data_IF_946173029291
#
_entry.id   IF_946173029291
#
_cell.length_a   1.000
_cell.length_b   1.000
_cell.length_c   1.000
_cell.angle_alpha   90.00
_cell.angle_beta   90.00
_cell.angle_gamma   90.00
#
_symmetry.space_group_name_H-M   'P 1'
#
loop_
_entity.id
_entity.type
_entity.pdbx_description
1 polymer ?
#
# COMPACT_ATOMS: atom_id res chain seq x y z
N UNK A 1 13.04 -15.53 -16.10
CA UNK A 1 13.26 -14.04 -15.74
C UNK A 1 11.89 -13.87 -14.64
N UNK A 2 12.55 -13.16 -13.53
CA UNK A 2 11.59 -12.33 -12.73
C UNK A 2 11.11 -11.41 -12.98
N UNK A 3 9.95 -11.03 -12.76
CA UNK A 3 9.80 -9.69 -12.89
C UNK A 3 10.34 -8.45 -12.35
N UNK A 4 9.91 -7.19 -12.27
CA UNK A 4 10.05 -6.37 -11.65
C UNK A 4 9.69 -5.11 -10.51
N UNK A 5 9.77 -4.87 -9.71
CA UNK A 5 9.02 -4.09 -8.73
C UNK A 5 9.39 -2.84 -8.90
N UNK A 6 8.61 -1.74 -8.54
CA UNK A 6 8.17 -0.78 -8.23
C UNK A 6 7.68 -0.36 -6.72
N UNK A 7 8.05 0.41 -6.04
CA UNK A 7 7.79 1.09 -4.93
C UNK A 7 8.00 2.38 -4.81
N UNK A 8 7.38 2.94 -4.23
CA UNK A 8 7.58 4.45 -3.90
C UNK A 8 6.72 4.47 -2.51
N UNK A 9 7.66 5.68 -1.52
CA UNK A 9 7.40 5.60 0.32
C UNK A 9 7.50 7.03 0.27
N UNK A 10 6.17 7.43 0.47
CA UNK A 10 6.04 8.99 1.14
C UNK A 10 5.96 8.19 2.87
N UNK A 11 6.76 9.91 2.74
CA UNK A 11 6.62 10.03 5.01
C UNK A 11 6.12 11.15 5.22
N UNK A 12 5.57 11.06 6.93
CA UNK A 12 4.65 11.87 7.43
C UNK A 12 5.04 11.96 8.84
N UNK A 13 4.58 12.88 9.46
CA UNK A 13 5.05 12.99 10.86
C UNK A 13 4.10 12.35 11.81
N UNK A 14 2.47 12.02 11.02
CA UNK A 14 1.70 11.77 12.38
C UNK A 14 0.76 10.68 11.71
N UNK A 15 0.28 9.99 12.43
CA UNK A 15 -0.36 8.43 11.75
C UNK A 15 -2.32 9.60 11.27
N UNK A 16 -2.38 10.65 11.83
CA UNK A 16 -3.90 10.99 11.31
C UNK A 16 -3.71 11.90 9.71
N UNK A 17 -2.15 12.19 9.29
CA UNK A 17 -1.78 12.46 8.09
C UNK A 17 -1.71 11.56 6.94
N UNK A 18 -0.94 10.41 7.34
CA UNK A 18 -1.07 9.10 6.78
C UNK A 18 -2.23 8.85 6.63
N UNK A 19 -3.32 8.50 7.09
CA UNK A 19 -4.16 8.06 7.02
C UNK A 19 -5.03 8.83 5.94
N UNK A 20 -5.19 9.98 6.52
CA UNK A 20 -5.57 10.80 4.90
C UNK A 20 -5.18 10.77 3.76
N UNK A 21 -3.74 10.86 3.80
CA UNK A 21 -3.32 10.84 2.53
C UNK A 21 -3.33 8.88 2.08
N UNK A 22 -3.07 8.25 2.45
CA UNK A 22 -3.32 6.85 2.36
C UNK A 22 -5.05 6.97 1.13
N UNK A 23 -6.12 7.38 2.34
CA UNK A 23 -7.24 7.33 1.47
C UNK A 23 -7.63 8.02 0.30
N UNK A 24 -6.46 9.05 -0.32
CA UNK A 24 -6.70 9.97 -1.03
C UNK A 24 -5.89 9.34 -2.48
N UNK A 25 -4.66 8.11 -2.52
CA UNK A 25 -3.82 7.31 -2.84
C UNK A 25 -5.12 6.27 -3.42
N UNK A 26 -5.92 5.68 -2.41
CA UNK A 26 -6.52 4.92 -2.67
C UNK A 26 -7.55 4.53 -3.64
N UNK A 27 -8.33 5.91 -3.26
CA UNK A 27 -9.20 6.57 -4.32
C UNK A 27 -9.06 6.50 -5.80
N UNK A 28 -7.89 7.29 -5.85
CA UNK A 28 -6.81 7.27 -7.20
C UNK A 28 -7.06 6.38 -7.59
N UNK A 29 -6.30 5.27 -7.13
CA UNK A 29 -5.87 3.69 -7.49
C UNK A 29 -7.32 3.32 -8.10
N UNK A 30 -8.02 3.19 -7.36
CA UNK A 30 -9.37 2.48 -7.29
C UNK A 30 -10.01 3.10 -8.76
N UNK A 31 -10.12 4.44 -9.34
CA UNK A 31 -10.47 4.67 -10.44
C UNK A 31 -9.37 4.95 -11.59
N UNK A 32 -8.23 4.52 -11.45
CA UNK A 32 -7.42 4.29 -12.18
C UNK A 32 -6.99 3.15 -12.83
N UNK A 33 -7.55 2.00 -12.25
CA UNK A 33 -7.36 0.80 -12.43
C UNK A 33 -7.57 0.05 -13.68
N UNK A 34 -6.76 -0.32 -14.34
CA UNK A 34 -6.74 -1.14 -15.87
C UNK A 34 -7.91 -2.07 -15.86
N UNK A 35 -8.43 -1.94 -17.19
CA UNK A 35 -9.45 -2.95 -17.45
C UNK A 35 -9.33 -4.33 -16.98
N UNK A 36 -10.10 -5.22 -16.43
CA UNK A 36 -9.89 -6.33 -15.78
C UNK A 36 -9.15 -6.89 -14.47
N UNK A 37 -8.83 -5.49 -13.96
CA UNK A 37 -8.56 -5.33 -12.40
C UNK A 37 -8.81 -5.07 -11.54
N UNK A 38 -9.21 -6.22 -10.08
CA UNK A 38 -9.61 -6.31 -9.11
C UNK A 38 -8.93 -5.84 -8.22
N UNK A 39 -9.63 -4.69 -7.35
CA UNK A 39 -9.06 -3.98 -5.98
C UNK A 39 -10.13 -4.34 -5.30
N UNK A 40 -9.86 -4.30 -3.93
CA UNK A 40 -10.19 -4.32 -2.66
C UNK A 40 -9.48 -3.69 -1.54
N UNK A 41 -10.33 -3.40 -1.14
CA UNK A 41 -10.07 -2.35 0.41
C UNK A 41 -9.57 -3.07 1.75
N UNK A 42 -8.44 -2.55 2.18
CA UNK A 42 -8.39 -3.42 3.12
C UNK A 42 -7.78 -2.84 4.53
N UNK A 43 -8.58 -3.15 5.71
CA UNK A 43 -7.74 -2.34 6.94
C UNK A 43 -7.09 -3.29 7.71
N UNK A 44 -5.85 -4.33 7.61
CA UNK A 44 -5.36 -5.28 8.44
C UNK A 44 -4.28 -4.61 9.22
N UNK A 45 -3.98 -4.95 10.04
CA UNK A 45 -3.08 -4.63 10.94
C UNK A 45 -2.39 -5.69 11.30
N UNK A 46 -0.68 -6.15 11.26
CA UNK A 46 0.01 -7.06 11.86
C UNK A 46 0.90 -6.15 12.39
N UNK A 47 1.14 -6.39 13.64
CA UNK A 47 1.99 -5.90 14.67
C UNK A 47 3.19 -6.70 15.38
N UNK A 48 4.61 -5.92 15.17
CA UNK A 48 5.71 -6.52 15.16
C UNK A 48 6.30 -5.61 16.23
N UNK A 49 7.78 -5.82 16.78
CA UNK A 49 8.69 -5.37 18.08
C UNK A 49 8.86 -3.79 16.91
N UNK A 50 9.25 -3.79 16.14
CA UNK A 50 9.52 -2.25 15.20
C UNK A 50 8.71 -1.42 14.53
N UNK A 51 7.42 -2.31 14.50
CA UNK A 51 6.68 -1.51 13.81
C UNK A 51 5.39 -1.92 13.61
N UNK A 52 3.98 -1.57 13.24
CA UNK A 52 2.74 -2.02 12.66
C UNK A 52 2.62 -1.68 11.45
N UNK A 53 2.30 -2.74 10.42
CA UNK A 53 2.09 -2.63 9.74
C UNK A 53 0.43 -3.00 9.00
N UNK A 54 0.19 -1.91 8.30
CA UNK A 54 -1.45 -1.61 8.49
C UNK A 54 -1.68 -1.80 6.58
N UNK A 55 -2.54 -2.49 6.08
CA UNK A 55 -2.90 -3.24 4.76
C UNK A 55 -3.85 -2.55 4.53
N UNK A 56 -4.12 -1.28 3.39
CA UNK A 56 -5.08 -0.42 3.54
C UNK A 56 -5.82 -1.25 1.66
N UNK A 57 -4.73 -1.45 0.60
CA UNK A 57 -5.53 -1.91 -0.48
C UNK A 57 -4.89 -2.67 -1.56
N UNK A 58 -5.35 -3.32 -2.22
CA UNK A 58 -4.72 -4.97 -2.61
C UNK A 58 -5.34 -4.73 -4.43
N UNK A 59 -4.76 -4.18 -5.20
CA UNK A 59 -5.22 -4.66 -6.46
C UNK A 59 -4.47 -5.79 -7.50
N UNK A 60 -5.13 -6.52 -7.79
CA UNK A 60 -4.92 -7.54 -8.63
C UNK A 60 -5.65 -8.15 -10.23
N UNK A 61 -5.01 -8.86 -11.28
CA UNK A 61 -5.69 -9.21 -12.69
C UNK A 61 -5.81 -10.64 -12.30
N UNK A 62 -6.71 -10.94 -12.52
CA UNK A 62 -6.95 -12.49 -12.56
C UNK A 62 -5.95 -13.18 -13.84
N UNK A 63 -5.39 -14.26 -13.15
CA UNK A 63 -4.47 -14.57 -14.50
C UNK A 63 -3.09 -14.13 -14.98
N UNK A 64 -2.60 -13.42 -13.91
CA UNK A 64 -1.65 -12.09 -14.17
C UNK A 64 -0.95 -12.19 -12.58
N UNK A 65 0.37 -12.62 -12.77
CA UNK A 65 1.39 -12.44 -11.75
C UNK A 65 1.42 -10.53 -10.74
N UNK A 66 0.67 -9.61 -11.60
CA UNK A 66 1.13 -8.12 -11.13
C UNK A 66 0.17 -8.24 -9.99
N UNK A 67 0.43 -6.99 -9.09
CA UNK A 67 -0.49 -6.79 -7.86
C UNK A 67 0.07 -5.60 -7.19
N UNK A 68 -0.91 -4.88 -6.96
CA UNK A 68 -0.21 -2.96 -6.75
C UNK A 68 -1.28 -3.08 -5.09
N UNK A 69 0.02 -2.35 -4.04
CA UNK A 69 -0.77 -2.88 -2.55
C UNK A 69 -0.47 -1.16 -2.18
N UNK A 70 -1.09 -0.66 -1.52
CA UNK A 70 -0.63 0.15 -0.72
C UNK A 70 -0.85 -0.44 1.11
N UNK A 71 0.58 0.20 1.91
CA UNK A 71 0.01 0.08 3.72
C UNK A 71 0.95 1.01 3.74
N UNK A 72 0.78 0.85 5.05
CA UNK A 72 1.32 1.58 6.19
C UNK A 72 1.92 1.21 7.11
N UNK A 73 3.34 1.84 7.49
CA UNK A 73 4.51 1.16 8.38
C UNK A 73 4.52 2.26 9.59
N UNK A 74 4.08 2.08 10.74
CA UNK A 74 3.97 3.13 11.81
C UNK A 74 4.70 2.39 12.85
N UNK A 75 6.39 3.13 12.53
CA UNK A 75 7.41 2.71 13.22
C UNK A 75 7.55 2.60 14.43
N UNK A 76 7.52 2.17 15.54
CA UNK A 76 7.42 1.74 16.94
C UNK A 76 8.58 3.10 16.97
N UNK A 77 9.99 2.93 17.25
CA UNK A 77 10.91 3.78 17.98
C UNK A 77 10.79 5.46 17.27
N UNK A 78 10.51 5.89 15.82
CA UNK A 78 10.44 7.11 16.36
C UNK A 78 9.26 7.67 15.90
N UNK A 79 8.28 6.74 15.90
CA UNK A 79 6.85 7.05 15.87
C UNK A 79 6.57 7.79 14.21
N UNK A 80 7.25 7.30 13.49
CA UNK A 80 6.72 8.02 11.91
C UNK A 80 6.19 6.90 10.94
N UNK A 81 5.17 7.67 10.25
CA UNK A 81 4.42 6.45 9.83
C UNK A 81 4.93 6.74 8.55
N UNK A 82 5.02 5.87 7.57
CA UNK A 82 5.56 5.61 5.80
C UNK A 82 4.23 5.03 5.30
N UNK A 83 4.05 5.75 3.94
CA UNK A 83 2.88 4.98 2.81
C UNK A 83 4.12 4.42 1.94
N UNK A 84 3.44 2.89 1.96
CA UNK A 84 4.31 2.12 0.27
C UNK A 84 3.43 1.80 -0.27
N UNK A 85 3.74 2.59 -0.94
CA UNK A 85 3.05 1.77 -2.52
C UNK A 85 4.31 0.94 -3.95
N UNK A 86 3.53 -0.04 -3.61
CA UNK A 86 3.85 -1.04 -4.33
C UNK A 86 3.53 -1.84 -5.49
N UNK A 87 4.21 -2.02 -6.94
CA UNK A 87 3.85 -2.35 -7.58
C UNK A 87 4.63 -3.61 -8.12
N UNK A 88 3.92 -5.00 -7.90
CA UNK A 88 4.77 -6.18 -8.68
C UNK A 88 4.61 -6.72 -10.24
N UNK A 89 5.18 -6.81 -10.92
CA UNK A 89 4.98 -7.10 -11.86
C UNK A 89 5.54 -8.70 -12.15
N UNK A 90 5.38 -9.78 -12.37
CA UNK A 90 5.80 -11.08 -12.56
C UNK A 90 5.28 -11.73 -13.80
#
# INVERSE_FOLDING_TARGET
MSGARWSCIFRFADRSEADKSAEIIVNRLRNSLPHGWIGTDLDEDSDTESYTKTDKFSASKPGNNSAIRVYLIDTKKDGRVKIYLSVDNN
#
